data_IF_704712922810
#
_entry.id   IF_704712922810
#
_cell.length_a   1.000
_cell.length_b   1.000
_cell.length_c   1.000
_cell.angle_alpha   90.00
_cell.angle_beta   90.00
_cell.angle_gamma   90.00
#
_symmetry.space_group_name_H-M   'P 1'
#
loop_
_entity.id
_entity.type
_entity.pdbx_description
1 polymer ?
#
# COMPACT_ATOMS: atom_id res chain seq x y z
N UNK A 1 -39.06 8.72 0.00
CA UNK A 1 -37.67 8.34 0.40
C UNK A 1 -36.33 8.86 -0.65
N UNK A 2 -35.74 9.82 -0.43
CA UNK A 2 -35.23 10.37 -1.35
C UNK A 2 -34.10 9.64 -2.34
N UNK A 3 -34.29 8.83 -3.59
CA UNK A 3 -32.93 8.17 -3.61
C UNK A 3 -31.78 9.28 -4.22
N UNK A 4 -30.35 8.95 -3.49
CA UNK A 4 -29.53 9.55 -3.82
C UNK A 4 -29.14 9.26 -5.10
N UNK A 5 -29.73 10.87 -6.04
CA UNK A 5 -28.96 10.40 -7.23
C UNK A 5 -27.64 10.67 -7.42
N UNK A 6 -27.04 9.10 -7.17
CA UNK A 6 -25.19 9.56 -7.37
C UNK A 6 -24.58 9.37 -8.90
N UNK A 7 -25.51 10.17 -9.69
CA UNK A 7 -25.50 10.45 -11.16
C UNK A 7 -25.11 9.10 -12.28
N UNK A 8 -25.38 8.06 -10.96
CA UNK A 8 -25.41 6.83 -12.01
C UNK A 8 -27.16 6.27 -11.80
N UNK A 9 -27.51 5.19 -12.87
CA UNK A 9 -28.84 4.71 -12.70
C UNK A 9 -28.87 3.73 -11.87
N UNK A 10 -30.00 3.71 -10.84
CA UNK A 10 -30.58 2.97 -9.19
C UNK A 10 -30.16 1.26 -9.62
N UNK A 11 -30.49 0.68 -10.68
CA UNK A 11 -30.06 -0.36 -11.30
C UNK A 11 -28.76 -0.47 -11.40
N UNK A 12 -27.86 -0.24 -11.52
CA UNK A 12 -26.05 0.17 -11.69
C UNK A 12 -25.43 -0.26 -10.32
N UNK A 13 -26.17 1.01 -9.18
CA UNK A 13 -25.81 1.07 -7.67
C UNK A 13 -26.28 -0.44 -7.25
N UNK A 14 -27.28 -0.50 -7.35
CA UNK A 14 -28.19 -1.79 -6.84
C UNK A 14 -27.04 -3.55 -7.14
N UNK A 15 -26.89 -3.31 -8.58
CA UNK A 15 -26.04 -4.50 -9.24
C UNK A 15 -24.55 -4.40 -8.63
N UNK A 16 -23.85 -3.12 -8.56
CA UNK A 16 -22.66 -3.06 -8.06
C UNK A 16 -22.54 -3.70 -6.35
N UNK A 17 -23.55 -2.88 -5.36
CA UNK A 17 -23.43 -3.56 -4.02
C UNK A 17 -23.88 -4.75 -3.91
N UNK A 18 -24.68 -5.61 -4.86
CA UNK A 18 -24.84 -6.73 -4.68
C UNK A 18 -23.88 -7.81 -5.03
N UNK A 19 -22.99 -7.07 -5.95
CA UNK A 19 -22.00 -8.17 -6.45
C UNK A 19 -21.06 -7.62 -5.66
N UNK A 20 -20.42 -6.41 -5.08
CA UNK A 20 -19.24 -6.24 -4.00
C UNK A 20 -19.49 -6.98 -2.68
N UNK A 21 -20.91 -6.82 -2.29
CA UNK A 21 -21.42 -7.72 -1.16
C UNK A 21 -21.47 -9.14 -0.93
N UNK A 22 -21.88 -9.91 -1.94
CA UNK A 22 -21.38 -11.14 -2.56
C UNK A 22 -19.90 -11.12 -2.53
N UNK A 23 -19.36 -10.76 -3.39
CA UNK A 23 -18.47 -11.09 -2.82
C UNK A 23 -17.39 -11.60 -1.98
N UNK A 24 -17.06 -10.21 -0.95
CA UNK A 24 -17.25 -10.09 0.49
C UNK A 24 -17.58 -11.33 1.16
N UNK A 25 -19.00 -11.72 0.73
CA UNK A 25 -18.82 -12.79 1.56
C UNK A 25 -18.91 -13.89 1.33
N UNK A 26 -18.28 -14.28 -0.35
CA UNK A 26 -17.67 -15.55 -1.08
C UNK A 26 -15.93 -15.49 0.16
N UNK A 27 -15.69 -14.30 -0.17
CA UNK A 27 -13.94 -14.02 0.37
C UNK A 27 -14.50 -14.17 1.96
N UNK A 28 -14.58 -14.15 2.88
CA UNK A 28 -15.20 -14.35 4.23
C UNK A 28 -15.21 -16.00 4.40
N UNK A 29 -16.50 -16.17 3.69
CA UNK A 29 -16.69 -17.65 3.96
C UNK A 29 -15.23 -18.77 3.70
N UNK A 30 -14.73 -18.29 2.47
CA UNK A 30 -13.65 -19.27 2.04
C UNK A 30 -12.02 -19.17 2.71
N UNK A 31 -12.01 -18.30 3.07
CA UNK A 31 -10.77 -18.12 4.14
C UNK A 31 -11.15 -17.86 5.73
N UNK A 32 -12.29 -18.39 6.11
CA UNK A 32 -12.44 -19.03 7.31
C UNK A 32 -11.66 -20.18 8.17
N UNK A 33 -10.35 -20.48 7.07
CA UNK A 33 -9.99 -21.95 7.54
C UNK A 33 -8.42 -20.96 7.63
N UNK A 34 -7.35 -20.80 8.73
CA UNK A 34 -6.23 -20.51 9.26
C UNK A 34 -5.36 -21.83 8.24
N UNK A 35 -5.40 -21.83 7.06
CA UNK A 35 -4.27 -22.37 6.45
C UNK A 35 -3.00 -21.24 6.16
N UNK A 36 -1.88 -21.57 6.29
CA UNK A 36 -0.96 -20.52 5.47
C UNK A 36 -1.11 -20.23 4.38
N UNK A 37 -1.49 -19.00 3.78
CA UNK A 37 -1.94 -18.97 1.83
C UNK A 37 -0.16 -19.28 1.44
N UNK A 38 -0.45 -20.57 1.03
CA UNK A 38 0.31 -20.90 -0.14
C UNK A 38 0.99 -19.79 -1.76
N UNK A 39 1.82 -19.44 -2.25
CA UNK A 39 1.53 -18.40 -2.86
C UNK A 39 0.82 -19.09 -4.34
N UNK A 40 0.60 -20.46 -4.72
CA UNK A 40 -0.21 -20.52 -5.61
C UNK A 40 -1.45 -20.13 -5.45
N UNK A 41 -2.23 -20.36 -3.90
CA UNK A 41 -3.52 -20.25 -3.36
C UNK A 41 -3.48 -18.79 -3.39
N UNK A 42 -2.76 -17.73 -3.14
CA UNK A 42 -2.84 -16.30 -3.03
C UNK A 42 -3.01 -16.15 -4.80
N UNK A 43 -1.96 -16.45 -5.49
CA UNK A 43 -1.74 -16.14 -6.90
C UNK A 43 -3.69 -16.52 -7.65
N UNK A 44 -4.08 -17.50 -7.27
CA UNK A 44 -5.36 -18.16 -7.77
C UNK A 44 -6.42 -17.18 -6.92
N UNK A 45 -6.61 -16.66 -5.92
CA UNK A 45 -7.27 -15.59 -5.55
C UNK A 45 -7.44 -14.16 -6.29
N UNK A 46 -6.39 -14.10 -6.70
CA UNK A 46 -5.62 -12.41 -7.18
C UNK A 46 -6.92 -12.51 -8.45
N UNK A 47 -6.47 -13.79 -9.43
CA UNK A 47 -6.79 -13.51 -10.83
C UNK A 47 -8.37 -14.02 -10.47
N UNK A 48 -8.99 -14.67 -9.19
CA UNK A 48 -10.32 -14.47 -9.21
C UNK A 48 -10.99 -13.04 -8.97
N UNK A 49 -10.08 -12.36 -8.12
CA UNK A 49 -10.68 -10.78 -8.09
C UNK A 49 -10.38 -10.12 -9.20
N UNK A 50 -9.68 -9.78 -9.82
CA UNK A 50 -9.35 -9.41 -11.23
C UNK A 50 -10.44 -10.19 -12.06
N UNK A 51 -10.73 -11.63 -12.27
CA UNK A 51 -12.08 -11.36 -12.96
C UNK A 51 -13.37 -11.01 -12.66
N UNK A 52 -13.54 -10.56 -11.20
CA UNK A 52 -14.94 -10.40 -11.06
C UNK A 52 -14.54 -8.29 -11.41
N UNK A 53 -13.54 -8.13 -11.53
CA UNK A 53 -13.33 -6.50 -11.82
C UNK A 53 -13.71 -6.46 -13.22
N UNK A 54 -13.10 -7.48 -14.48
CA UNK A 54 -13.40 -7.36 -15.54
C UNK A 54 -14.86 -8.00 -15.59
N UNK A 55 -15.60 -8.41 -15.16
CA UNK A 55 -16.80 -9.23 -15.47
C UNK A 55 -17.72 -7.77 -14.93
N UNK A 56 -17.45 -7.52 -14.20
CA UNK A 56 -18.54 -5.95 -14.06
C UNK A 56 -18.23 -4.52 -14.80
N UNK A 57 -16.26 -4.33 -15.32
CA UNK A 57 -16.39 -3.48 -16.47
C UNK A 57 -16.98 -4.10 -17.83
N UNK A 58 -17.35 -5.60 -18.03
CA UNK A 58 -18.16 -5.82 -18.84
C UNK A 58 -19.73 -5.45 -18.64
N UNK A 59 -19.81 -5.94 -17.12
CA UNK A 59 -21.75 -4.94 -17.54
C UNK A 59 -22.02 -3.59 -17.60
N UNK A 60 -20.69 -2.58 -17.13
CA UNK A 60 -20.62 -1.40 -17.36
C UNK A 60 -20.60 -1.30 -18.99
N UNK A 61 -19.54 -1.73 -19.61
CA UNK A 61 -19.30 -2.19 -21.17
C UNK A 61 -20.82 -2.08 -22.13
N UNK A 62 -21.85 -2.76 -21.49
CA UNK A 62 -23.06 -3.29 -22.21
C UNK A 62 -24.09 -2.01 -21.93
N UNK A 63 -24.10 -1.17 -20.73
CA UNK A 63 -25.07 -0.36 -20.05
C UNK A 63 -24.59 0.50 -20.23
N UNK A 64 -23.81 1.17 -20.14
CA UNK A 64 -23.10 2.51 -20.29
C UNK A 64 -21.80 3.28 -21.16
N UNK A 65 -21.61 2.22 -22.17
CA UNK A 65 -20.95 1.80 -23.17
C UNK A 65 -19.49 2.20 -22.39
N UNK A 66 -18.66 2.62 -23.88
CA UNK A 66 -17.35 2.24 -23.64
C UNK A 66 -16.61 3.64 -22.87
N UNK A 67 -17.15 4.28 -22.70
CA UNK A 67 -16.38 5.61 -21.82
C UNK A 67 -16.85 5.17 -20.01
N UNK A 68 -17.72 4.45 -19.88
CA UNK A 68 -17.86 4.81 -18.43
C UNK A 68 -17.08 2.88 -18.09
N UNK A 69 -16.92 2.42 -18.71
CA UNK A 69 -15.65 0.69 -19.00
C UNK A 69 -14.60 1.62 -18.81
N UNK A 70 -13.99 2.36 -19.90
CA UNK A 70 -12.69 2.66 -19.59
C UNK A 70 -12.46 3.55 -18.69
N UNK A 71 -13.00 4.29 -17.90
CA UNK A 71 -12.92 5.34 -16.97
C UNK A 71 -12.80 3.98 -15.31
N UNK A 72 -13.99 3.07 -15.42
CA UNK A 72 -14.00 2.17 -14.50
C UNK A 72 -12.57 1.08 -14.44
N UNK A 73 -11.91 0.62 -15.76
CA UNK A 73 -10.78 0.16 -15.59
C UNK A 73 -9.69 0.64 -15.55
N UNK A 74 -9.58 2.39 -15.92
CA UNK A 74 -8.67 3.00 -15.94
C UNK A 74 -7.99 3.09 -14.42
N UNK A 75 -9.08 3.68 -13.73
CA UNK A 75 -9.79 3.76 -12.09
C UNK A 75 -9.02 2.51 -11.36
N UNK A 76 -9.41 1.10 -11.63
CA UNK A 76 -9.30 -0.32 -10.95
C UNK A 76 -7.19 -0.68 -11.38
N UNK A 77 -6.93 -0.51 -12.53
CA UNK A 77 -5.34 -0.64 -13.08
C UNK A 77 -5.31 0.93 -11.94
N UNK A 78 -5.18 1.48 -11.88
CA UNK A 78 -4.65 2.75 -10.86
C UNK A 78 -4.64 2.62 -10.08
N UNK A 79 -5.22 2.14 -9.02
CA UNK A 79 -5.59 1.18 -7.96
C UNK A 79 -4.72 -0.13 -7.22
N UNK A 80 -4.60 -0.88 -8.72
CA UNK A 80 -4.08 -2.15 -8.35
C UNK A 80 -2.07 -2.10 -8.68
N UNK A 81 -2.25 -0.92 -9.49
CA UNK A 81 -0.79 -0.31 -9.62
C UNK A 81 -0.12 -0.15 -8.19
N UNK A 82 -0.94 1.16 -8.00
CA UNK A 82 -0.87 1.75 -7.13
C UNK A 82 -0.78 0.89 -4.98
N UNK A 83 -1.45 -0.25 -4.95
CA UNK A 83 -0.91 -1.24 -4.25
C UNK A 83 0.23 -1.96 -4.27
N UNK A 84 0.56 -2.65 -5.46
CA UNK A 84 1.68 -3.24 -5.78
C UNK A 84 3.07 -2.36 -4.90
N UNK A 85 2.98 -0.62 -5.53
CA UNK A 85 4.31 -0.10 -5.10
C UNK A 85 4.45 0.01 -3.81
N UNK A 86 3.00 0.31 -3.07
CA UNK A 86 3.24 0.72 -1.84
C UNK A 86 3.77 -0.99 -0.83
N UNK A 87 3.08 -2.17 -1.73
CA UNK A 87 4.15 -3.55 -1.48
C UNK A 87 5.53 -3.74 -1.15
N UNK A 88 5.72 -3.02 -2.81
CA UNK A 88 7.50 -3.17 -2.77
C UNK A 88 8.21 -2.17 -1.92
N UNK A 89 7.87 -0.78 -1.50
CA UNK A 89 8.48 -0.13 -0.54
C UNK A 89 8.68 -0.70 0.39
N UNK A 90 7.30 -1.56 1.48
CA UNK A 90 7.48 -1.84 2.42
C UNK A 90 8.28 -3.28 2.41
N UNK A 91 8.24 -4.00 1.57
CA UNK A 91 9.64 -5.19 1.47
C UNK A 91 10.69 -4.84 1.27
N UNK A 92 11.09 -3.71 0.68
CA UNK A 92 12.42 -2.52 0.90
C UNK A 92 12.56 -2.00 2.12
N UNK A 93 11.80 -1.45 2.97
CA UNK A 93 12.10 -1.18 3.99
C UNK A 93 12.34 -2.79 5.00
N UNK A 94 11.68 -3.41 4.68
CA UNK A 94 11.39 -4.50 5.82
C UNK A 94 13.32 -5.27 5.52
N UNK A 95 13.40 -5.30 4.42
CA UNK A 95 14.44 -6.27 4.19
C UNK A 95 16.24 -5.45 4.18
N UNK A 96 15.96 -3.72 4.03
CA UNK A 96 16.84 -3.07 4.56
C UNK A 96 17.03 -2.49 6.37
N UNK A 97 15.79 -3.21 7.39
CA UNK A 97 16.39 -3.48 9.10
C UNK A 97 16.31 -4.71 9.29
N UNK A 98 16.77 -5.78 8.41
CA UNK A 98 16.53 -7.12 8.53
C UNK A 98 15.28 -7.48 9.81
N UNK A 99 14.00 -7.08 9.49
CA UNK A 99 12.88 -7.39 10.52
C UNK A 99 13.03 -8.70 10.20
N UNK A 100 12.82 -9.49 11.27
CA UNK A 100 12.46 -11.10 11.61
C UNK A 100 11.33 -11.23 11.15
N UNK A 101 10.83 -12.02 10.09
CA UNK A 101 9.67 -12.80 9.45
C UNK A 101 8.29 -12.74 10.17
N UNK A 102 8.24 -12.95 11.67
CA UNK A 102 7.88 -13.10 12.85
C UNK A 102 6.82 -12.29 12.97
N UNK A 103 7.82 -10.90 12.80
CA UNK A 103 7.12 -9.60 13.00
C UNK A 103 6.37 -8.52 11.70
N UNK A 104 7.12 -9.31 10.70
CA UNK A 104 6.78 -8.62 8.81
C UNK A 104 5.22 -8.07 8.93
N UNK A 105 4.52 -9.06 9.50
CA UNK A 105 3.25 -9.93 9.58
C UNK A 105 2.29 -7.94 9.79
N UNK A 106 2.78 -8.29 11.42
CA UNK A 106 1.93 -6.89 12.47
C UNK A 106 2.45 -5.59 12.04
N UNK A 107 4.07 -5.54 11.39
CA UNK A 107 4.31 -4.14 10.72
C UNK A 107 3.70 -3.98 9.87
N UNK A 108 3.60 -4.54 8.84
CA UNK A 108 2.69 -4.43 7.59
C UNK A 108 1.32 -4.09 7.70
N UNK A 109 0.56 -4.70 8.89
CA UNK A 109 -0.18 -4.84 8.72
C UNK A 109 -0.63 -2.70 9.25
N UNK A 110 -0.06 -2.32 10.42
CA UNK A 110 -0.27 -0.85 10.42
C UNK A 110 0.54 -0.30 9.89
N UNK A 111 1.42 -0.15 9.01
CA UNK A 111 1.95 0.28 7.50
C UNK A 111 0.58 0.62 6.83
N UNK A 112 0.29 -0.49 6.28
CA UNK A 112 -0.35 -0.21 5.25
C UNK A 112 -1.97 0.82 5.41
N UNK A 113 -2.55 0.01 7.24
CA UNK A 113 -3.15 0.67 7.67
C UNK A 113 -3.08 2.37 7.49
N UNK A 114 -1.59 2.63 8.16
CA UNK A 114 -1.55 4.28 8.27
C UNK A 114 -1.28 4.56 6.65
N UNK A 115 -0.77 3.83 6.00
CA UNK A 115 -0.97 4.66 4.23
C UNK A 115 -2.18 4.66 3.39
N UNK A 116 -2.75 3.70 3.99
CA UNK A 116 -4.92 3.93 3.51
C UNK A 116 -5.01 5.25 3.78
N UNK A 117 -5.31 5.60 5.21
CA UNK A 117 -5.20 6.88 6.10
C UNK A 117 -4.50 7.53 5.26
N UNK A 118 -3.28 8.02 4.94
CA UNK A 118 -2.80 9.19 4.84
C UNK A 118 -3.15 9.58 3.29
N UNK A 119 -3.54 8.17 2.65
CA UNK A 119 -4.00 8.33 0.97
C UNK A 119 -5.12 9.03 1.04
N UNK A 120 -6.44 8.88 1.79
CA UNK A 120 -7.59 9.20 2.40
C UNK A 120 -7.22 10.67 2.10
N UNK A 121 -6.55 10.91 3.36
CA UNK A 121 -6.35 12.36 3.51
C UNK A 121 -6.02 13.51 2.33
N UNK A 122 -5.00 12.78 1.76
CA UNK A 122 -4.02 13.52 0.84
C UNK A 122 -4.79 13.44 -0.44
N UNK A 123 -5.80 12.42 -1.05
CA UNK A 123 -6.48 12.40 -1.83
C UNK A 123 -8.13 13.50 -1.83
N UNK A 124 -8.17 13.73 0.11
CA UNK A 124 -9.48 15.21 0.47
C UNK A 124 -8.46 16.30 -0.33
N UNK A 125 -7.60 16.21 0.34
CA UNK A 125 -7.23 17.18 -0.05
C UNK A 125 -6.72 17.76 -1.28
N UNK A 126 -6.27 17.05 -2.34
CA UNK A 126 -5.88 17.30 -3.23
C UNK A 126 -6.84 17.33 -4.33
N UNK A 127 -8.06 16.50 -4.26
CA UNK A 127 -8.95 16.74 -4.90
C UNK A 127 -9.22 18.66 -4.63
N UNK A 128 -9.79 18.45 -3.44
CA UNK A 128 -10.04 20.06 -3.10
C UNK A 128 -9.09 21.05 -3.49
N UNK A 129 -7.96 21.71 -3.52
CA UNK A 129 -6.50 21.88 -3.95
C UNK A 129 -6.93 21.90 -5.48
N UNK A 130 -7.36 20.66 -6.19
CA UNK A 130 -7.45 20.73 -7.63
C UNK A 130 -8.90 21.63 -7.81
N UNK A 131 -9.76 21.40 -7.01
CA UNK A 131 -11.06 22.58 -7.16
C UNK A 131 -10.95 23.86 -7.81
N UNK A 132 -9.71 24.49 -6.89
CA UNK A 132 -9.64 26.04 -6.73
C UNK A 132 -9.18 26.58 -8.13
N UNK A 133 -8.60 25.86 -9.24
CA UNK A 133 -8.59 25.87 -10.34
C UNK A 133 -7.30 25.67 -10.91
N UNK A 134 -7.35 25.70 -12.72
CA UNK A 134 -6.54 24.83 -13.18
C UNK A 134 -5.02 25.91 -12.96
N UNK A 135 -4.68 26.85 -12.71
CA UNK A 135 -3.38 26.96 -12.48
C UNK A 135 -3.05 26.68 -11.28
N UNK A 136 -3.68 26.24 -10.33
CA UNK A 136 -3.19 25.04 -9.31
C UNK A 136 -3.07 23.90 -9.53
N UNK A 137 -3.95 23.35 -10.34
CA UNK A 137 -3.70 21.95 -11.20
C UNK A 137 -2.14 21.62 -11.58
N UNK A 138 -2.12 22.71 -12.93
CA UNK A 138 -0.44 23.00 -12.95
C UNK A 138 0.39 22.75 -12.17
N UNK A 139 0.55 23.74 -10.98
CA UNK A 139 1.29 23.74 -10.15
C UNK A 139 1.93 22.61 -9.28
N UNK A 140 0.75 21.82 -8.99
CA UNK A 140 0.59 20.51 -8.38
C UNK A 140 1.11 18.98 -8.77
N UNK A 141 0.49 19.33 -10.66
CA UNK A 141 1.36 18.36 -11.72
C UNK A 141 3.00 18.42 -11.62
N UNK A 142 3.41 20.14 -11.68
CA UNK A 142 4.89 20.06 -11.43
C UNK A 142 6.00 19.59 -10.16
N UNK A 143 5.08 20.05 -8.80
CA UNK A 143 5.56 20.15 -7.75
C UNK A 143 5.68 18.17 -7.68
N UNK A 144 4.51 17.85 -7.87
CA UNK A 144 4.94 15.98 -8.38
C UNK A 144 5.60 15.22 -9.02
N UNK A 145 5.44 15.97 -10.10
CA UNK A 145 6.66 15.38 -11.47
C UNK A 145 8.22 16.19 -11.08
N UNK A 146 8.65 16.89 -10.14
CA UNK A 146 9.39 17.35 -9.50
C UNK A 146 10.06 16.14 -8.42
N UNK A 147 9.19 16.00 -7.64
CA UNK A 147 9.31 15.45 -6.61
C UNK A 147 9.73 13.36 -7.00
N UNK A 148 9.03 13.08 -8.17
CA UNK A 148 9.37 12.05 -8.71
C UNK A 148 10.82 11.67 -9.16
N UNK A 149 11.31 12.93 -10.16
CA UNK A 149 12.70 13.14 -10.68
C UNK A 149 13.56 12.94 -9.63
N UNK A 150 13.56 13.96 -8.60
CA UNK A 150 14.01 13.85 -7.09
C UNK A 150 14.32 12.56 -6.28
N UNK A 151 13.36 11.72 -6.27
CA UNK A 151 13.63 10.17 -6.46
C UNK A 151 14.03 9.18 -6.92
N UNK A 152 13.99 9.47 -8.11
CA UNK A 152 14.79 8.92 -9.40
C UNK A 152 16.10 9.36 -9.31
N UNK A 153 16.52 10.33 -9.39
CA UNK A 153 18.19 10.86 -9.03
C UNK A 153 18.62 10.24 -7.90
N UNK A 154 18.13 10.36 -6.54
CA UNK A 154 18.46 9.43 -5.49
C UNK A 154 19.16 7.88 -5.62
N UNK A 155 18.40 7.16 -6.07
CA UNK A 155 18.52 6.01 -6.26
C UNK A 155 20.10 5.63 -7.31
N UNK A 156 20.28 6.37 -7.81
CA UNK A 156 22.09 6.68 -8.31
C UNK A 156 22.89 6.48 -7.47
N UNK A 157 22.70 7.57 -6.49
CA UNK A 157 24.17 7.97 -5.90
C UNK A 157 24.57 7.11 -4.22
N UNK A 158 23.65 5.76 -3.91
CA UNK A 158 23.87 5.02 -3.04
C UNK A 158 24.17 3.43 -3.01
N UNK A 159 25.41 3.68 -3.80
CA UNK A 159 26.30 2.31 -3.10
C UNK A 159 27.44 2.79 -1.88
N UNK A 160 27.16 3.79 -1.18
CA UNK A 160 27.48 4.58 0.03
C UNK A 160 26.60 4.39 1.42
N UNK A 161 26.96 4.04 1.96
CA UNK A 161 26.25 3.75 3.52
C UNK A 161 26.62 5.10 3.98
N UNK A 162 25.37 5.95 3.38
CA UNK A 162 25.47 7.17 4.40
C UNK A 162 24.45 7.59 6.07
N UNK A 163 25.23 7.79 6.66
CA UNK A 163 24.59 7.56 8.26
C UNK A 163 24.02 8.56 8.42
N UNK A 164 22.50 8.58 8.29
CA UNK A 164 21.35 8.98 8.52
C UNK A 164 20.55 9.15 10.15
N UNK A 165 22.20 9.07 10.92
CA UNK A 165 21.43 9.58 12.46
C UNK A 165 21.43 10.45 12.73
N UNK A 166 21.65 11.28 11.67
CA UNK A 166 21.03 13.36 12.27
C UNK A 166 19.60 13.44 11.84
N UNK A 167 18.69 13.05 10.49
CA UNK A 167 17.70 13.54 10.21
C UNK A 167 16.60 13.67 11.80
N UNK A 168 15.80 14.79 11.20
CA UNK A 168 14.65 14.56 11.91
C UNK A 168 14.16 13.83 12.33
N UNK A 169 13.58 13.03 11.31
CA UNK A 169 12.55 11.94 11.29
C UNK A 169 13.23 10.65 12.46
N UNK A 170 14.88 10.16 12.06
CA UNK A 170 14.93 9.74 13.14
C UNK A 170 14.81 10.12 14.62
N UNK A 171 14.64 11.07 14.91
CA UNK A 171 14.70 11.72 16.07
C UNK A 171 13.00 11.80 16.42
N UNK A 172 11.92 11.47 15.44
CA UNK A 172 10.89 11.56 16.00
C UNK A 172 10.03 10.36 16.18
N UNK A 173 11.11 9.34 15.67
CA UNK A 173 10.76 7.47 15.79
C UNK A 173 11.44 6.96 17.06
N UNK A 174 12.52 7.61 17.12
CA UNK A 174 13.15 7.82 18.62
C UNK A 174 12.34 8.05 19.95
N UNK A 175 11.67 9.27 20.03
CA UNK A 175 10.65 9.79 20.21
C UNK A 175 9.12 8.89 21.05
N UNK A 176 9.02 8.01 19.89
CA UNK A 176 7.92 7.05 19.76
C UNK A 176 7.97 5.79 20.05
N UNK A 177 9.09 5.16 19.75
CA UNK A 177 9.73 3.74 20.39
C UNK A 177 10.99 4.14 20.87
N UNK A 178 11.08 3.93 22.02
CA UNK A 178 12.14 3.63 22.81
C UNK A 178 12.90 2.23 22.44
N UNK A 179 13.72 1.86 21.47
CA UNK A 179 14.27 0.58 21.18
C UNK A 179 15.26 0.33 22.34
N UNK A 180 14.84 -0.91 22.97
CA UNK A 180 14.95 -1.57 23.41
C UNK A 180 16.87 -2.08 23.71
N UNK A 181 17.84 -2.22 25.07
CA UNK A 181 18.72 -1.99 24.64
C UNK A 181 19.91 -2.82 23.40
N UNK A 182 20.59 -2.97 23.26
CA UNK A 182 21.75 -3.30 22.41
C UNK A 182 22.68 -4.40 23.18
N UNK A 183 22.43 -4.05 24.49
CA UNK A 183 23.26 -5.21 25.40
C UNK A 183 23.63 -5.96 25.58
N UNK A 184 22.45 -6.90 24.34
CA UNK A 184 23.19 -8.31 24.41
C UNK A 184 23.74 -9.10 23.60
N UNK A 185 23.78 -7.91 21.93
CA UNK A 185 24.65 -8.74 21.19
C UNK A 185 26.28 -8.03 21.21
N UNK A 186 26.41 -7.25 22.34
CA UNK A 186 28.12 -7.20 22.66
C UNK A 186 28.58 -7.91 23.68
N UNK A 187 27.56 -8.95 24.57
CA UNK A 187 27.93 -9.80 25.64
C UNK A 187 27.96 -11.53 25.27
N UNK A 188 27.49 -11.28 24.19
CA UNK A 188 27.80 -12.47 23.15
C UNK A 188 29.44 -12.42 23.07
N UNK A 189 29.79 -11.76 21.88
CA UNK A 189 30.96 -11.89 21.72
C UNK A 189 32.51 -11.74 22.73
N UNK A 190 32.20 -11.02 23.80
CA UNK A 190 33.40 -10.95 25.16
C UNK A 190 32.98 -12.16 25.49
N UNK A 191 32.37 -13.29 25.77
CA UNK A 191 32.05 -14.53 26.31
C UNK A 191 32.52 -15.24 25.20
N UNK A 192 32.47 -15.05 24.05
CA UNK A 192 33.46 -15.99 23.17
C UNK A 192 34.96 -15.77 23.08
N UNK A 193 35.49 -14.62 23.29
CA UNK A 193 36.46 -14.05 23.17
C UNK A 193 37.29 -14.66 24.49
N UNK A 194 36.52 -14.81 25.33
CA UNK A 194 37.36 -15.21 26.95
C UNK A 194 37.02 -17.23 27.29
N UNK A 195 36.42 -17.57 26.68
CA UNK A 195 36.15 -19.28 26.16
C UNK A 195 37.33 -19.95 25.30
N UNK A 196 38.04 -18.91 24.39
CA UNK A 196 39.30 -19.37 23.58
C UNK A 196 40.65 -19.65 24.01
N UNK A 197 40.50 -18.91 25.74
CA UNK A 197 42.41 -19.02 25.70
C UNK A 197 42.35 -19.90 27.16
N UNK A 198 42.17 -21.41 27.10
CA UNK A 198 42.06 -22.17 28.05
C UNK A 198 41.18 -23.65 27.76
N UNK A 199 42.15 -24.53 26.47
CA UNK A 199 42.16 -25.96 26.44
C UNK A 199 42.87 -25.74 25.36
#
# INVERSE_FOLDING_TARGET
MSAAHLGFPTETVVVFVVMAVGAMFIDLFMHRHDKPVSLKSAAMWSIFWVMMAMAFAGFLYVHHGAEMASLFLTGYALEEVLSVDNLFVMMAIFAWFGVPDKYRHRVLYWGVLGAIVFRGIFVAIGTSLLSLGPYVEVIFALVVGWTAVMMLRRNEESDEVEDYSGHLAYRLVKRFYPVWPKNQQQRLYSDAERGGCGA
#
